data_IF_105715323909
#
_entry.id   IF_105715323909
#
_cell.length_a   1.000
_cell.length_b   1.000
_cell.length_c   1.000
_cell.angle_alpha   90.00
_cell.angle_beta   90.00
_cell.angle_gamma   90.00
#
_symmetry.space_group_name_H-M   'P 1'
#
loop_
_entity.id
_entity.type
_entity.pdbx_description
1 polymer ?
#
# COMPACT_ATOMS: atom_id res chain seq x y z
N UNK A 1 -42.47 -23.90 1.78
CA UNK A 1 -42.18 -22.81 1.12
C UNK A 1 -40.59 -23.26 1.15
N UNK A 2 -39.70 -24.31 0.59
CA UNK A 2 -38.71 -23.63 0.83
C UNK A 2 -37.72 -22.62 0.71
N UNK A 3 -37.12 -21.72 1.33
CA UNK A 3 -36.73 -20.49 0.93
C UNK A 3 -35.16 -20.74 0.08
N UNK A 4 -34.52 -20.56 -0.75
CA UNK A 4 -33.60 -21.25 -1.85
C UNK A 4 -32.64 -19.86 -0.93
N UNK A 5 -31.69 -20.67 0.13
CA UNK A 5 -30.31 -20.42 0.41
C UNK A 5 -29.80 -19.97 -0.45
N UNK A 6 -28.60 -19.19 -0.60
CA UNK A 6 -27.99 -18.45 -2.16
C UNK A 6 -26.96 -18.62 -1.11
N UNK A 7 -26.13 -20.32 -1.36
CA UNK A 7 -24.77 -20.94 -1.11
C UNK A 7 -24.32 -20.05 -2.69
N UNK A 8 -23.77 -18.80 -2.59
CA UNK A 8 -23.26 -18.41 -3.77
C UNK A 8 -21.69 -17.29 -3.01
N UNK A 9 -20.94 -17.92 -2.36
CA UNK A 9 -19.58 -16.89 -2.09
C UNK A 9 -18.65 -18.38 -2.74
N UNK A 10 -18.59 -18.06 -3.62
CA UNK A 10 -16.99 -19.44 -4.40
C UNK A 10 -17.19 -20.22 -5.16
N UNK A 11 -17.36 -20.00 -6.33
CA UNK A 11 -16.28 -20.54 -7.42
C UNK A 11 -17.55 -21.32 -8.09
N UNK A 12 -18.57 -21.77 -8.33
CA UNK A 12 -19.47 -22.89 -8.97
C UNK A 12 -19.61 -22.42 -10.38
N UNK A 13 -19.98 -21.25 -10.72
CA UNK A 13 -20.81 -20.74 -11.69
C UNK A 13 -19.74 -20.50 -13.05
N UNK A 14 -18.54 -21.10 -12.90
CA UNK A 14 -17.33 -20.61 -14.20
C UNK A 14 -17.61 -19.47 -14.39
N UNK A 15 -18.06 -18.45 -13.85
CA UNK A 15 -17.28 -17.27 -13.88
C UNK A 15 -16.56 -16.14 -13.79
N UNK A 16 -15.42 -15.76 -14.03
CA UNK A 16 -14.38 -15.14 -13.85
C UNK A 16 -14.78 -13.97 -12.26
N UNK A 17 -16.07 -13.42 -12.46
CA UNK A 17 -16.72 -12.43 -11.83
C UNK A 17 -16.80 -13.22 -10.23
N UNK A 18 -16.82 -14.56 -10.31
CA UNK A 18 -16.85 -14.90 -8.74
C UNK A 18 -15.80 -15.37 -7.96
N UNK A 19 -14.60 -15.18 -8.76
CA UNK A 19 -13.60 -15.63 -7.64
C UNK A 19 -13.64 -14.38 -7.07
N UNK A 20 -12.94 -15.16 -5.62
CA UNK A 20 -12.54 -14.13 -4.71
C UNK A 20 -10.99 -13.31 -5.14
N UNK A 21 -10.19 -13.69 -5.67
CA UNK A 21 -8.99 -13.01 -6.36
C UNK A 21 -8.91 -12.36 -7.29
N UNK A 22 -10.03 -12.28 -8.42
CA UNK A 22 -10.37 -11.49 -8.96
C UNK A 22 -11.31 -9.65 -8.32
N UNK A 23 -12.37 -10.28 -7.91
CA UNK A 23 -13.02 -8.98 -7.05
C UNK A 23 -11.81 -8.73 -6.13
N UNK A 24 -10.83 -9.12 -5.56
CA UNK A 24 -10.15 -8.58 -4.46
C UNK A 24 -9.22 -7.56 -5.79
N UNK A 25 -8.72 -7.99 -6.83
CA UNK A 25 -7.59 -6.98 -7.83
C UNK A 25 -8.72 -6.30 -8.37
N UNK A 26 -9.85 -6.12 -8.36
CA UNK A 26 -10.63 -5.15 -9.20
C UNK A 26 -10.97 -4.04 -7.89
N UNK A 27 -11.06 -4.48 -6.72
CA UNK A 27 -11.28 -3.55 -5.64
C UNK A 27 -9.75 -2.67 -4.99
N UNK A 28 -8.96 -3.26 -5.46
CA UNK A 28 -7.02 -2.85 -5.20
C UNK A 28 -7.25 -1.93 -6.49
N UNK A 29 -7.70 -2.27 -7.71
CA UNK A 29 -7.06 -0.74 -8.81
C UNK A 29 -8.40 -0.25 -8.47
N UNK A 30 -9.34 0.01 -8.35
CA UNK A 30 -10.47 1.02 -8.16
C UNK A 30 -9.60 1.96 -6.82
N UNK A 31 -9.69 1.55 -5.95
CA UNK A 31 -8.78 2.04 -4.55
C UNK A 31 -7.40 2.61 -4.80
N UNK A 32 -7.03 2.08 -5.85
CA UNK A 32 -5.41 2.70 -6.37
C UNK A 32 -5.94 3.71 -6.96
N UNK A 33 -6.38 4.18 -8.24
CA UNK A 33 -7.09 4.70 -9.08
C UNK A 33 -7.59 6.03 -8.30
N UNK A 34 -8.62 5.90 -7.06
CA UNK A 34 -9.29 6.80 -6.22
C UNK A 34 -8.12 7.98 -5.47
N UNK A 35 -7.22 6.97 -5.10
CA UNK A 35 -6.17 7.40 -4.23
C UNK A 35 -5.47 8.23 -5.25
N UNK A 36 -4.84 8.02 -6.28
CA UNK A 36 -3.99 9.06 -7.10
C UNK A 36 -4.68 10.24 -8.00
N UNK A 37 -6.10 9.79 -7.95
CA UNK A 37 -6.90 11.39 -7.79
C UNK A 37 -6.68 12.61 -6.87
N UNK A 38 -6.73 11.97 -6.02
CA UNK A 38 -6.21 12.91 -4.90
C UNK A 38 -4.44 12.92 -4.69
N UNK A 39 -3.82 12.13 -4.45
CA UNK A 39 -2.10 12.29 -4.42
C UNK A 39 -1.33 12.95 -5.46
N UNK A 40 -1.66 12.49 -6.95
CA UNK A 40 -0.85 13.05 -8.02
C UNK A 40 -0.77 14.46 -8.15
N UNK A 41 -2.35 14.78 -8.29
CA UNK A 41 -2.28 16.93 -8.76
C UNK A 41 -1.65 17.43 -7.70
N UNK A 42 -1.71 17.04 -6.00
CA UNK A 42 -1.15 17.72 -5.16
C UNK A 42 0.57 17.29 -4.64
N UNK A 43 0.86 16.55 -4.71
CA UNK A 43 2.05 16.14 -4.62
C UNK A 43 3.05 15.45 -5.26
N UNK A 44 2.58 15.54 -6.79
CA UNK A 44 3.52 14.96 -7.86
C UNK A 44 3.87 13.59 -7.54
N UNK A 45 3.08 12.52 -6.94
CA UNK A 45 3.47 11.17 -6.60
C UNK A 45 2.95 10.45 -7.23
N UNK A 46 3.62 9.16 -7.99
CA UNK A 46 2.96 7.91 -8.50
C UNK A 46 2.92 7.07 -7.12
N UNK A 47 1.91 5.82 -7.92
CA UNK A 47 1.96 4.96 -6.61
C UNK A 47 3.06 4.27 -5.95
N UNK A 48 4.30 3.97 -6.88
CA UNK A 48 5.52 3.47 -6.50
C UNK A 48 6.26 4.43 -5.81
N UNK A 49 5.86 5.99 -6.00
CA UNK A 49 6.54 6.74 -4.84
C UNK A 49 6.22 6.90 -3.78
N UNK A 50 4.31 7.11 -3.57
CA UNK A 50 3.71 6.67 -2.60
C UNK A 50 4.44 5.95 -1.50
N UNK A 51 4.06 4.27 -1.98
CA UNK A 51 4.46 3.29 -1.32
C UNK A 51 6.24 3.43 -0.77
N UNK A 52 6.86 3.52 -1.68
CA UNK A 52 7.99 3.92 -1.15
C UNK A 52 8.21 4.93 0.52
N UNK A 53 7.71 5.93 0.10
CA UNK A 53 7.61 6.89 1.05
C UNK A 53 6.59 6.70 2.46
N UNK A 54 5.33 6.00 2.20
CA UNK A 54 4.89 5.30 3.49
C UNK A 54 5.74 3.94 4.30
N UNK A 55 6.57 3.45 2.89
CA UNK A 55 6.93 2.20 3.89
C UNK A 55 8.27 2.96 4.74
N UNK A 56 8.96 3.76 4.34
CA UNK A 56 10.23 4.08 5.19
C UNK A 56 9.29 4.99 6.38
N UNK A 57 8.00 5.43 5.83
CA UNK A 57 8.01 6.36 7.36
C UNK A 57 7.71 5.33 8.07
N UNK A 58 6.88 4.20 8.23
CA UNK A 58 7.04 2.87 8.90
C UNK A 58 8.06 2.12 9.54
N UNK A 59 8.96 2.06 8.75
CA UNK A 59 10.20 1.42 9.33
C UNK A 59 11.14 2.40 9.42
N UNK A 60 11.16 3.85 9.80
CA UNK A 60 12.48 4.64 9.52
C UNK A 60 13.51 4.46 8.94
N UNK A 61 13.84 3.71 9.11
CA UNK A 61 15.28 3.22 8.02
C UNK A 61 15.15 1.76 7.38
N UNK A 62 15.80 1.54 5.70
CA UNK A 62 15.32 0.48 5.22
C UNK A 62 16.59 0.35 4.11
N UNK A 63 17.03 -0.67 4.05
CA UNK A 63 18.44 -1.17 2.69
C UNK A 63 17.10 -1.50 1.44
N UNK A 64 17.39 -0.81 0.36
CA UNK A 64 16.56 -1.16 -0.92
C UNK A 64 15.76 -2.36 -1.18
N UNK A 65 16.29 -3.31 -0.48
CA UNK A 65 16.03 -4.78 -0.95
C UNK A 65 14.67 -4.94 -0.24
N UNK A 66 14.86 -4.66 1.02
CA UNK A 66 13.59 -4.75 2.44
C UNK A 66 12.79 -3.83 2.02
N UNK A 67 13.00 -2.76 2.05
CA UNK A 67 12.12 -1.34 0.88
C UNK A 67 11.50 -2.31 -0.20
N UNK A 68 11.31 -2.33 -0.94
CA UNK A 68 11.00 -3.25 -1.99
C UNK A 68 10.00 -3.93 -1.97
N UNK A 69 10.54 -5.75 -1.38
CA UNK A 69 9.66 -6.35 -0.13
C UNK A 69 8.85 -5.73 0.24
N UNK A 70 8.69 -4.82 0.87
CA UNK A 70 7.66 -4.75 2.20
C UNK A 70 6.95 -3.56 1.21
N UNK A 71 7.02 -2.98 0.14
CA UNK A 71 6.25 -2.11 -0.67
C UNK A 71 5.70 -2.91 -1.75
N UNK A 72 6.08 -4.14 -2.02
CA UNK A 72 5.33 -5.26 -3.06
C UNK A 72 5.87 -4.67 -4.04
N UNK A 73 7.03 -3.81 -4.75
CA UNK A 73 7.11 -3.70 -6.07
C UNK A 73 8.59 -3.83 -6.58
N UNK A 74 9.11 -4.44 -7.73
CA UNK A 74 10.20 -5.17 -7.95
C UNK A 74 11.61 -4.29 -7.75
N UNK A 75 12.60 -4.75 -7.21
CA UNK A 75 13.78 -4.02 -6.84
C UNK A 75 14.27 -2.83 -7.86
N UNK A 76 13.83 -3.50 -9.33
CA UNK A 76 14.63 -2.52 -10.50
C UNK A 76 13.86 -1.39 -10.52
N UNK A 77 12.39 -1.40 -10.47
CA UNK A 77 11.36 -0.58 -10.08
C UNK A 77 11.70 0.41 -8.89
N UNK A 78 12.39 -0.23 -8.01
CA UNK A 78 11.96 0.41 -6.55
C UNK A 78 13.51 1.29 -6.39
N UNK A 79 14.03 0.63 -7.06
CA UNK A 79 15.89 1.75 -7.47
C UNK A 79 15.47 3.01 -8.22
N UNK A 80 14.79 3.13 -9.19
CA UNK A 80 14.47 4.19 -9.60
C UNK A 80 13.66 5.21 -9.10
N UNK A 81 12.46 4.44 -8.65
CA UNK A 81 11.54 5.42 -7.71
C UNK A 81 12.50 6.09 -6.51
N UNK A 82 13.33 5.40 -5.71
CA UNK A 82 14.06 5.89 -4.53
C UNK A 82 15.33 7.13 -5.20
N UNK A 83 15.41 6.60 -6.49
CA UNK A 83 16.41 7.63 -7.41
C UNK A 83 15.78 9.11 -7.66
N UNK A 84 14.41 8.76 -8.06
CA UNK A 84 13.67 10.35 -8.16
C UNK A 84 13.23 10.95 -6.99
N UNK A 85 13.15 10.08 -6.16
CA UNK A 85 12.54 10.76 -4.85
C UNK A 85 13.82 11.34 -3.85
N UNK A 86 14.58 10.78 -4.28
CA UNK A 86 16.16 11.18 -3.83
C UNK A 86 17.08 12.79 -4.43
N UNK A 87 16.43 12.87 -5.58
CA UNK A 87 16.73 14.18 -6.59
C UNK A 87 15.64 15.22 -5.99
N UNK A 88 13.94 14.73 -5.68
CA UNK A 88 13.51 15.45 -4.98
C UNK A 88 13.35 15.72 -3.20
N UNK A 89 14.65 15.59 -2.97
CA UNK A 89 15.17 15.77 -1.67
C UNK A 89 14.13 15.27 -0.79
N UNK A 90 13.07 13.84 -0.72
CA UNK A 90 11.85 13.24 -0.11
C UNK A 90 13.11 12.18 0.84
N UNK A 91 14.04 11.90 0.17
CA UNK A 91 14.46 10.90 1.24
C UNK A 91 16.39 11.18 1.15
N UNK A 92 16.57 10.27 2.03
CA UNK A 92 18.14 10.35 1.95
C UNK A 92 18.38 8.68 1.90
N UNK A 93 20.19 9.51 1.56
CA UNK A 93 20.88 7.62 2.24
C UNK A 93 21.72 7.77 3.16
N UNK A 94 21.69 7.07 3.81
CA UNK A 94 23.16 7.07 5.08
C UNK A 94 23.73 5.87 5.10
N UNK A 95 24.39 5.85 5.44
CA UNK A 95 25.60 4.76 5.89
C UNK A 95 24.90 3.30 6.99
N UNK A 96 25.05 2.39 6.83
CA UNK A 96 24.10 1.66 7.66
C UNK A 96 25.36 1.06 9.09
N UNK A 97 24.65 1.45 9.79
CA UNK A 97 26.35 1.09 11.35
C UNK A 97 26.01 -0.55 11.71
N UNK A 98 25.02 -1.53 10.67
CA UNK A 98 25.34 -2.62 11.31
C UNK A 98 26.42 -3.27 10.30
N UNK A 99 25.82 -2.77 9.14
CA UNK A 99 26.92 -3.40 8.00
C UNK A 99 27.64 -2.05 6.57
N UNK A 100 28.77 -1.49 6.57
CA UNK A 100 29.12 -0.56 6.07
C UNK A 100 29.47 -1.16 4.48
N UNK A 101 29.02 -2.22 3.88
CA UNK A 101 28.11 -2.18 2.48
C UNK A 101 27.28 -2.36 2.10
N UNK A 102 26.27 -1.51 3.13
CA UNK A 102 25.27 -1.21 2.92
C UNK A 102 24.66 0.11 3.09
N UNK A 103 23.84 0.47 2.11
CA UNK A 103 23.08 1.92 2.35
C UNK A 103 21.69 1.76 2.84
N UNK A 104 21.22 3.18 4.05
CA UNK A 104 19.86 2.74 4.24
C UNK A 104 19.42 3.86 3.55
N UNK A 105 18.27 4.24 3.26
CA UNK A 105 16.96 5.17 2.66
C UNK A 105 16.53 5.45 3.99
N UNK A 106 16.35 6.16 3.89
CA UNK A 106 15.20 7.48 5.27
C UNK A 106 14.33 8.53 4.64
N UNK A 107 13.40 8.64 5.19
CA UNK A 107 12.68 10.52 4.99
C UNK A 107 13.35 11.21 5.43
N UNK A 108 13.73 12.22 4.83
CA UNK A 108 13.83 13.78 5.29
C UNK A 108 12.47 14.30 5.88
N UNK A 109 13.17 15.05 6.47
CA UNK A 109 11.74 16.23 7.11
C UNK A 109 10.83 16.67 6.45
N UNK A 110 11.60 16.94 4.70
CA UNK A 110 9.90 17.67 3.63
C UNK A 110 9.54 15.73 3.71
N UNK A 111 10.22 14.80 2.94
CA UNK A 111 9.23 13.45 2.89
C UNK A 111 8.55 13.39 4.25
N UNK A 112 8.70 13.29 4.79
CA UNK A 112 7.92 13.07 6.33
C UNK A 112 6.80 14.11 6.42
N UNK A 113 7.13 15.26 5.85
CA UNK A 113 5.87 16.30 5.88
C UNK A 113 5.29 15.93 4.46
N UNK A 114 5.24 15.66 3.55
CA UNK A 114 4.15 14.99 2.39
C UNK A 114 3.71 13.35 3.30
N UNK A 115 4.35 12.77 3.61
CA UNK A 115 3.56 11.38 4.19
C UNK A 115 2.50 11.69 5.11
N UNK A 116 2.87 13.00 5.97
CA UNK A 116 1.30 13.36 7.11
C UNK A 116 0.12 13.52 6.14
N UNK A 117 0.59 14.53 5.02
CA UNK A 117 -0.40 15.38 4.30
C UNK A 117 -0.86 14.48 3.70
N UNK A 118 -0.27 13.60 2.91
CA UNK A 118 -0.71 12.11 1.96
C UNK A 118 -1.77 11.70 3.27
N UNK A 119 -1.55 10.98 4.40
CA UNK A 119 -2.53 10.74 5.48
C UNK A 119 -3.26 11.36 5.83
N UNK A 120 -3.35 12.48 6.08
CA UNK A 120 -4.61 13.01 6.06
C UNK A 120 -5.70 13.15 5.32
N UNK A 121 -5.00 13.33 4.01
CA UNK A 121 -6.60 13.16 2.45
C UNK A 121 -6.63 11.51 2.64
N UNK A 122 -6.21 10.64 2.62
CA UNK A 122 -6.15 9.34 2.78
C UNK A 122 -7.31 9.08 4.07
N UNK A 123 -6.88 9.51 5.18
CA UNK A 123 -7.84 8.94 6.45
C UNK A 123 -9.43 9.35 6.11
N UNK A 124 -9.65 10.68 5.17
CA UNK A 124 -10.81 11.11 4.70
C UNK A 124 -11.63 10.21 3.70
N UNK A 125 -10.68 9.57 2.58
CA UNK A 125 -10.87 8.91 1.70
C UNK A 125 -11.84 7.54 2.42
N UNK A 126 -10.92 7.06 2.96
CA UNK A 126 -10.90 5.55 4.16
C UNK A 126 -12.36 5.78 4.27
N UNK A 127 -12.27 7.06 5.62
CA UNK A 127 -13.91 7.15 5.78
C UNK A 127 -14.74 6.88 4.83
N UNK A 128 -14.69 7.47 3.78
CA UNK A 128 -15.94 7.40 2.79
C UNK A 128 -15.94 6.21 2.34
N UNK A 129 -15.40 5.29 1.88
CA UNK A 129 -14.76 4.16 1.51
C UNK A 129 -15.54 2.99 2.43
N UNK A 130 -14.96 3.28 3.82
CA UNK A 130 -15.73 2.00 5.17
C UNK A 130 -17.35 2.52 4.81
N UNK A 131 -17.77 3.62 4.92
CA UNK A 131 -18.67 4.24 5.47
C UNK A 131 -20.07 3.67 5.44
N UNK A 132 -20.03 2.37 3.99
CA UNK A 132 -21.30 1.52 3.79
C UNK A 132 -21.05 0.28 4.95
N UNK A 133 -20.16 -0.08 5.79
CA UNK A 133 -19.52 -0.77 6.36
C UNK A 133 -20.13 -0.59 7.76
N UNK A 134 -20.70 -1.73 8.27
CA UNK A 134 -20.67 -1.55 9.88
C UNK A 134 -19.50 -2.08 10.42
N UNK A 135 -18.88 -1.84 11.48
CA UNK A 135 -17.90 -1.58 12.52
C UNK A 135 -17.32 -3.14 12.37
N UNK A 136 -18.26 -4.54 12.94
CA UNK A 136 -17.69 -5.45 12.80
C UNK A 136 -17.52 -6.03 11.60
N UNK A 137 -17.91 -5.45 10.41
CA UNK A 137 -17.28 -6.02 8.78
C UNK A 137 -16.16 -4.88 8.58
N UNK A 138 -16.37 -3.76 9.38
CA UNK A 138 -14.32 -2.74 9.49
C UNK A 138 -13.67 -3.78 10.11
N UNK A 139 -13.82 -4.14 10.96
CA UNK A 139 -12.89 -4.82 12.12
C UNK A 139 -12.29 -6.48 11.09
N UNK A 140 -13.72 -6.98 10.94
CA UNK A 140 -13.27 -8.45 10.34
C UNK A 140 -12.39 -8.19 8.91
N UNK A 141 -12.80 -6.80 8.04
CA UNK A 141 -12.12 -6.76 6.99
C UNK A 141 -10.53 -6.56 7.12
N UNK A 142 -10.90 -5.86 8.01
CA UNK A 142 -9.06 -5.21 8.66
C UNK A 142 -8.14 -6.16 9.00
N UNK A 143 -8.60 -7.22 10.04
CA UNK A 143 -8.39 -8.56 10.49
C UNK A 143 -7.62 -9.46 8.91
N UNK A 144 -8.09 -9.24 8.24
CA UNK A 144 -8.04 -10.03 6.48
C UNK A 144 -6.99 -9.36 6.18
N UNK A 145 -6.52 -7.92 6.22
CA UNK A 145 -5.31 -7.68 5.88
C UNK A 145 -4.21 -7.22 6.68
N UNK A 146 -4.45 -8.06 7.63
CA UNK A 146 -3.82 -7.72 8.61
C UNK A 146 -2.56 -9.01 8.17
N UNK A 147 -0.89 -9.07 9.43
CA UNK A 147 0.05 -9.77 9.06
C UNK A 147 -0.26 -11.66 8.78
N UNK A 148 -1.53 -12.02 8.87
CA UNK A 148 -1.49 -13.37 8.57
C UNK A 148 -1.34 -13.71 7.10
N UNK A 149 -1.35 -13.13 6.36
CA UNK A 149 -1.15 -13.96 4.78
C UNK A 149 0.68 -13.60 4.82
N UNK A 150 1.70 -13.07 6.04
CA UNK A 150 2.98 -13.24 5.35
C UNK A 150 3.59 -14.66 6.60
N UNK A 151 2.49 -15.45 6.76
CA UNK A 151 3.26 -16.75 7.18
C UNK A 151 3.36 -17.77 5.84
N UNK A 152 4.88 -17.68 5.42
CA UNK A 152 4.96 -18.48 4.46
C UNK A 152 5.27 -19.69 4.95
N UNK A 153 4.57 -20.80 4.70
CA UNK A 153 5.08 -22.55 5.11
C UNK A 153 6.50 -22.55 4.70
#
# INVERSE_FOLDING_TARGET
>A
MAGTEKDGIGGESGDIRDLFSYNLQRLAGVSTRIALLDIKPQFELNMHDWRALAVLDYLGAAPLHVLAQRAGVQKSQMSRTTAALEERLLIARQDNPRDKRSTLLRLTEDGKAVVRQVLETSRERNRRMLAYLTNDERLQFMAWGGDHHLREE
#
